data_IF_735156476887
#
_entry.id   IF_735156476887
#
_cell.length_a   1.000
_cell.length_b   1.000
_cell.length_c   1.000
_cell.angle_alpha   90.00
_cell.angle_beta   90.00
_cell.angle_gamma   90.00
#
_symmetry.space_group_name_H-M   'P 1'
#
loop_
_entity.id
_entity.type
_entity.pdbx_description
1 polymer ?
#
# COMPACT_ATOMS: atom_id res chain seq x y z
N UNK A 1 16.47 9.97 20.92
CA UNK A 1 16.46 8.76 20.22
C UNK A 1 15.12 8.77 19.13
N UNK A 2 15.61 8.30 17.92
CA UNK A 2 14.26 8.05 17.13
C UNK A 2 14.29 5.99 16.81
N UNK A 3 12.92 6.46 16.55
CA UNK A 3 12.16 4.74 16.42
C UNK A 3 11.75 4.96 14.52
N UNK A 4 12.07 3.57 13.78
CA UNK A 4 11.47 4.10 12.11
C UNK A 4 12.05 2.69 11.63
N UNK A 5 11.58 3.05 10.43
CA UNK A 5 12.14 1.76 8.71
C UNK A 5 13.66 2.73 8.57
N UNK A 6 14.56 1.55 9.32
CA UNK A 6 15.47 1.51 9.00
C UNK A 6 16.09 1.07 7.15
N UNK A 7 15.11 -0.29 6.34
CA UNK A 7 15.17 -0.70 5.28
C UNK A 7 14.12 -0.91 4.75
N UNK A 8 14.15 -0.76 3.54
CA UNK A 8 12.56 -1.53 2.62
C UNK A 8 13.18 -2.78 1.70
N UNK A 9 11.99 -3.88 1.50
CA UNK A 9 12.78 -4.54 0.52
C UNK A 9 11.16 -5.28 -0.46
N UNK A 10 10.58 -4.92 -1.48
CA UNK A 10 10.39 -5.60 -2.54
C UNK A 10 9.78 -6.53 -3.36
N UNK A 11 8.76 -7.22 -2.96
CA UNK A 11 9.04 -8.41 -3.98
C UNK A 11 7.70 -8.19 -4.57
N UNK A 12 7.61 -8.42 -5.79
CA UNK A 12 6.56 -8.71 -6.93
C UNK A 12 6.67 -9.93 -8.10
N UNK A 13 5.38 -10.48 -8.12
CA UNK A 13 5.72 -11.23 -9.50
C UNK A 13 6.17 -10.86 -10.48
N UNK A 14 6.92 -12.06 -10.97
CA UNK A 14 7.38 -11.96 -12.42
C UNK A 14 6.82 -11.74 -13.65
N UNK A 15 5.55 -12.00 -13.80
CA UNK A 15 5.22 -11.95 -14.54
C UNK A 15 3.77 -10.79 -14.00
N UNK A 16 2.84 -10.29 -15.09
CA UNK A 16 1.65 -9.33 -15.14
C UNK A 16 0.84 -9.58 -16.17
N UNK A 17 0.01 -8.94 -16.29
CA UNK A 17 -1.23 -8.61 -17.26
C UNK A 17 -1.06 -7.34 -17.81
N UNK A 18 -1.24 -7.10 -18.69
CA UNK A 18 -1.15 -5.69 -19.73
C UNK A 18 -2.64 -5.27 -19.80
N UNK A 19 -2.62 -4.24 -19.22
CA UNK A 19 -3.82 -3.34 -19.12
C UNK A 19 -5.09 -2.96 -20.10
N UNK A 20 -4.08 -2.83 -21.63
CA UNK A 20 -4.34 -2.80 -22.53
C UNK A 20 -5.33 -4.19 -23.07
N UNK A 21 -4.27 -5.25 -22.90
CA UNK A 21 -5.11 -6.56 -23.23
C UNK A 21 -6.14 -6.75 -22.79
N UNK A 22 -6.35 -6.40 -21.28
CA UNK A 22 -7.41 -6.61 -20.73
C UNK A 22 -8.48 -5.93 -21.27
N UNK A 23 -8.17 -4.30 -21.15
CA UNK A 23 -9.28 -3.43 -22.07
C UNK A 23 -9.64 -3.91 -23.58
N UNK A 24 -8.77 -4.58 -24.35
CA UNK A 24 -9.60 -5.22 -25.09
C UNK A 24 -10.17 -6.36 -25.14
N UNK A 25 -10.06 -6.99 -23.99
CA UNK A 25 -10.74 -8.18 -24.01
C UNK A 25 -12.34 -8.11 -23.38
N UNK A 26 -11.95 -7.10 -22.64
CA UNK A 26 -13.26 -6.72 -22.00
C UNK A 26 -14.63 -5.85 -22.28
N UNK A 27 -13.90 -5.28 -23.61
CA UNK A 27 -14.55 -4.07 -24.21
C UNK A 27 -14.72 -2.58 -23.71
N UNK A 28 -13.34 -2.38 -22.99
CA UNK A 28 -13.53 -1.12 -21.92
C UNK A 28 -13.18 -0.25 -23.03
N UNK A 29 -12.76 1.24 -22.81
CA UNK A 29 -12.26 1.97 -23.58
C UNK A 29 -10.68 2.38 -22.50
N UNK A 30 -9.23 2.07 -22.92
CA UNK A 30 -8.30 2.07 -22.19
C UNK A 30 -8.16 3.37 -22.25
N UNK A 31 -8.29 4.16 -22.64
CA UNK A 31 -8.11 5.83 -22.36
C UNK A 31 -8.89 5.86 -20.78
N UNK A 32 -10.00 4.91 -20.61
CA UNK A 32 -10.27 5.57 -19.39
C UNK A 32 -9.82 4.55 -18.33
N UNK A 33 -8.58 3.31 -18.27
CA UNK A 33 -8.01 2.62 -17.50
C UNK A 33 -6.57 3.39 -17.28
N UNK A 34 -6.25 3.51 -18.70
CA UNK A 34 -4.81 4.26 -18.45
C UNK A 34 -4.61 6.08 -18.13
N UNK A 35 -5.67 6.85 -18.64
CA UNK A 35 -5.53 8.01 -18.62
C UNK A 35 -6.63 8.30 -17.33
N UNK A 36 -7.95 7.29 -17.19
CA UNK A 36 -8.89 7.95 -15.94
C UNK A 36 -8.06 7.19 -14.42
N UNK A 37 -7.51 6.08 -14.35
CA UNK A 37 -7.39 5.19 -13.21
C UNK A 37 -5.80 5.28 -12.84
N UNK A 38 -4.75 5.85 -14.42
CA UNK A 38 -3.27 5.10 -14.27
C UNK A 38 -3.00 4.15 -13.93
N UNK A 39 -3.77 3.46 -14.91
CA UNK A 39 -2.90 1.63 -15.02
C UNK A 39 -2.74 1.15 -16.13
N UNK A 40 -1.28 0.19 -16.18
CA UNK A 40 -0.73 0.42 -17.41
C UNK A 40 -0.69 -1.27 -17.38
N UNK A 41 -0.49 -1.59 -15.70
CA UNK A 41 -0.14 -3.19 -15.81
C UNK A 41 -0.56 -4.19 -14.38
N UNK A 42 -0.97 -5.39 -14.13
CA UNK A 42 -1.10 -5.43 -13.11
C UNK A 42 -0.29 -6.49 -13.01
N UNK A 43 0.43 -6.60 -12.03
CA UNK A 43 0.86 -7.93 -10.81
C UNK A 43 0.15 -8.99 -10.52
N UNK A 44 0.42 -10.03 -11.12
CA UNK A 44 -0.29 -11.18 -10.73
C UNK A 44 0.84 -12.64 -10.44
N UNK A 45 0.05 -13.13 -9.26
CA UNK A 45 0.84 -14.14 -8.85
C UNK A 45 0.70 -15.64 -9.76
N UNK A 46 1.57 -16.30 -9.80
CA UNK A 46 2.30 -17.08 -10.84
C UNK A 46 1.65 -18.54 -9.71
N UNK A 47 1.46 -19.93 -10.11
CA UNK A 47 0.50 -21.00 -9.91
C UNK A 47 1.36 -21.20 -8.92
N UNK A 48 2.82 -20.96 -8.58
CA UNK A 48 3.26 -21.28 -7.22
C UNK A 48 3.24 -20.30 -5.93
N UNK A 49 2.72 -19.06 -6.58
CA UNK A 49 3.11 -18.13 -5.55
C UNK A 49 1.91 -17.74 -4.80
N UNK A 50 1.76 -17.36 -3.83
CA UNK A 50 0.91 -16.63 -2.64
C UNK A 50 1.26 -16.03 -2.26
N UNK A 51 0.37 -15.09 -0.86
CA UNK A 51 0.69 -13.94 0.18
C UNK A 51 2.22 -14.70 1.08
N UNK A 52 2.34 -16.26 1.51
CA UNK A 52 3.06 -16.51 2.37
C UNK A 52 4.70 -16.44 1.25
N UNK A 53 4.91 -17.09 0.13
CA UNK A 53 5.82 -17.07 -0.69
C UNK A 53 6.70 -15.51 -0.81
N UNK A 54 5.18 -14.65 -1.33
CA UNK A 54 5.79 -13.16 -1.57
C UNK A 54 6.38 -12.23 -0.37
N UNK A 55 5.85 -12.65 0.46
CA UNK A 55 6.16 -12.07 1.93
C UNK A 55 7.75 -13.08 2.24
N UNK A 56 8.03 -14.39 2.13
CA UNK A 56 9.03 -14.71 2.43
C UNK A 56 10.43 -13.97 1.47
N UNK A 57 9.95 -14.49 0.13
CA UNK A 57 10.74 -13.45 -0.25
C UNK A 57 11.47 -11.94 -0.30
N UNK A 58 10.39 -11.32 -0.01
CA UNK A 58 10.45 -10.09 0.49
C UNK A 58 11.39 -9.61 1.87
N UNK A 59 11.40 -10.37 3.16
CA UNK A 59 11.92 -10.50 4.26
C UNK A 59 13.32 -11.13 3.97
N UNK A 60 13.18 -12.27 2.98
CA UNK A 60 14.53 -12.82 2.77
C UNK A 60 15.78 -11.80 2.63
N UNK A 61 15.02 -11.38 1.61
CA UNK A 61 15.92 -9.86 0.81
C UNK A 61 16.45 -8.89 1.70
N UNK A 62 15.64 -8.71 2.65
CA UNK A 62 16.12 -7.25 3.61
C UNK A 62 16.84 -8.29 4.54
N UNK A 63 16.89 -9.56 4.77
CA UNK A 63 17.83 -9.87 5.91
C UNK A 63 19.28 -10.33 5.53
N UNK A 64 19.43 -10.43 3.86
CA UNK A 64 20.47 -11.17 3.66
C UNK A 64 21.58 -9.79 3.43
N UNK A 65 20.09 -8.66 2.30
CA UNK A 65 20.94 -7.39 2.23
C UNK A 65 21.57 -6.75 3.51
N UNK A 66 20.67 -6.82 4.34
CA UNK A 66 21.70 -6.10 5.65
C UNK A 66 22.35 -6.71 6.35
N UNK A 67 22.69 -8.39 5.94
CA UNK A 67 24.06 -9.44 6.68
C UNK A 67 22.87 -9.03 8.28
N UNK A 68 21.74 -9.13 8.62
CA UNK A 68 21.15 -9.26 10.21
C UNK A 68 21.14 -10.66 10.49
N UNK A 69 21.80 -10.83 11.82
CA UNK A 69 21.45 -12.27 12.10
C UNK A 69 19.76 -11.99 12.80
N UNK A 70 19.33 -13.34 12.26
CA UNK A 70 17.86 -13.70 12.82
C UNK A 70 17.09 -13.90 13.55
N UNK A 71 18.49 -14.26 14.68
CA UNK A 71 18.16 -14.14 16.05
C UNK A 71 18.11 -13.18 16.87
N UNK A 72 18.28 -11.93 16.47
CA UNK A 72 18.14 -10.75 16.83
C UNK A 72 17.12 -10.22 16.33
N UNK A 73 15.73 -10.41 15.67
CA UNK A 73 14.67 -10.20 15.43
C UNK A 73 13.97 -10.93 16.50
N UNK A 74 13.06 -10.38 16.76
CA UNK A 74 12.30 -10.17 18.08
C UNK A 74 10.65 -10.16 17.59
N UNK A 75 10.43 -10.05 16.32
CA UNK A 75 9.00 -9.75 16.14
C UNK A 75 8.91 -9.47 14.49
N UNK A 76 8.08 -10.38 14.03
CA UNK A 76 7.63 -10.59 12.38
C UNK A 76 5.88 -10.17 12.56
N UNK A 77 5.97 -9.03 12.42
CA UNK A 77 4.50 -8.83 11.81
C UNK A 77 4.01 -8.51 10.80
N UNK A 78 2.56 -9.00 10.20
CA UNK A 78 2.16 -9.19 8.95
C UNK A 78 1.01 -9.05 8.81
N UNK A 79 0.59 -7.75 7.87
CA UNK A 79 -0.17 -6.93 7.48
C UNK A 79 -1.02 -7.61 6.28
N UNK A 80 -2.23 -8.62 6.26
CA UNK A 80 -2.88 -9.01 5.00
C UNK A 80 -4.32 -9.30 4.96
N UNK A 81 -4.38 -8.93 3.72
CA UNK A 81 -6.20 -9.18 3.81
C UNK A 81 -5.98 -10.50 3.01
N UNK A 82 -5.07 -11.45 2.82
CA UNK A 82 -4.98 -12.35 1.33
C UNK A 82 -4.55 -13.67 2.62
N UNK A 83 -5.14 -14.00 4.20
CA UNK A 83 -4.35 -14.73 5.58
C UNK A 83 -5.04 -16.18 4.59
N UNK A 84 -4.07 -17.30 4.42
CA UNK A 84 -3.75 -18.38 3.86
C UNK A 84 -4.72 -19.16 4.93
N UNK A 85 -5.01 -18.89 6.21
CA UNK A 85 -5.44 -19.87 7.25
C UNK A 85 -6.79 -18.85 8.35
N UNK A 86 -7.50 -19.50 8.77
CA UNK A 86 -8.13 -18.72 9.65
C UNK A 86 -8.24 -18.34 11.14
N UNK A 87 -6.78 -19.17 11.75
CA UNK A 87 -6.32 -19.53 12.53
C UNK A 87 -4.75 -19.17 12.75
N UNK A 88 -4.16 -20.53 11.66
CA UNK A 88 -2.46 -20.29 11.93
C UNK A 88 -2.25 -18.99 11.02
N UNK A 89 -1.34 -18.46 11.71
CA UNK A 89 -1.01 -16.85 10.87
C UNK A 89 -0.23 -17.80 9.68
N UNK A 90 0.03 -16.37 8.80
CA UNK A 90 0.30 -16.82 6.45
C UNK A 90 1.66 -16.38 7.30
N UNK A 91 1.92 -15.44 8.10
CA UNK A 91 3.85 -14.86 8.64
C UNK A 91 4.38 -16.21 9.08
N UNK A 92 3.84 -17.08 9.61
CA UNK A 92 4.43 -18.16 10.34
C UNK A 92 4.64 -19.46 8.87
N UNK A 93 4.26 -19.44 8.05
CA UNK A 93 4.62 -20.15 6.73
C UNK A 93 5.82 -19.27 6.02
N UNK A 94 5.73 -18.03 5.51
CA UNK A 94 6.82 -16.72 5.19
C UNK A 94 8.18 -17.09 6.24
N UNK A 95 7.82 -16.80 7.86
CA UNK A 95 9.03 -17.23 8.84
C UNK A 95 9.61 -18.59 8.78
N UNK A 96 9.10 -19.64 8.49
CA UNK A 96 9.23 -21.23 8.15
C UNK A 96 10.38 -20.87 6.93
N UNK A 97 9.56 -20.73 5.84
CA UNK A 97 10.95 -20.58 4.44
C UNK A 97 11.80 -20.09 4.87
N UNK A 98 11.89 -18.91 5.19
CA UNK A 98 12.91 -18.21 5.38
C UNK A 98 14.01 -18.60 6.33
N UNK A 99 13.87 -19.78 7.16
CA UNK A 99 14.29 -20.08 8.41
C UNK A 99 14.91 -21.01 7.74
N UNK A 100 14.62 -22.11 6.74
CA UNK A 100 14.95 -22.95 6.62
C UNK A 100 16.01 -22.29 5.23
N UNK A 101 16.21 -21.04 4.58
CA UNK A 101 16.97 -20.79 3.53
C UNK A 101 18.40 -20.31 4.29
N UNK A 102 17.72 -19.73 5.73
CA UNK A 102 19.05 -19.08 6.66
C UNK A 102 20.02 -20.42 7.22
N UNK A 103 19.32 -21.55 7.65
CA UNK A 103 19.79 -22.55 8.22
C UNK A 103 21.39 -22.77 8.23
N UNK A 104 21.67 -23.15 7.00
CA UNK A 104 23.09 -23.27 6.85
C UNK A 104 24.02 -22.17 7.64
N UNK A 105 23.54 -21.05 7.78
CA UNK A 105 24.54 -19.94 7.84
C UNK A 105 23.92 -19.79 10.07
N UNK A 106 23.05 -19.79 10.20
CA UNK A 106 22.20 -19.33 10.98
C UNK A 106 21.43 -20.29 12.39
N UNK A 107 21.90 -21.91 11.63
CA UNK A 107 20.70 -22.64 12.26
C UNK A 107 19.57 -23.32 11.92
N UNK A 108 19.01 -24.13 12.14
CA UNK A 108 17.67 -25.25 11.81
C UNK A 108 16.41 -23.96 12.60
N UNK A 109 16.63 -23.68 13.77
CA UNK A 109 16.09 -22.92 14.46
C UNK A 109 16.29 -20.78 15.03
N UNK A 110 16.61 -20.50 13.86
CA UNK A 110 16.97 -19.02 13.92
C UNK A 110 15.97 -18.07 14.21
N UNK A 111 14.83 -18.26 14.25
CA UNK A 111 13.31 -17.69 14.45
C UNK A 111 12.88 -18.09 15.76
N UNK A 112 13.21 -18.79 16.56
CA UNK A 112 12.33 -19.98 17.40
C UNK A 112 12.04 -19.23 18.31
N UNK A 113 12.22 -18.02 19.05
CA UNK A 113 12.07 -16.70 20.09
C UNK A 113 11.71 -15.34 19.27
N UNK A 114 11.26 -15.42 17.98
CA UNK A 114 10.43 -14.18 17.61
C UNK A 114 9.08 -14.94 17.35
N UNK A 115 8.59 -13.09 17.81
CA UNK A 115 7.06 -13.26 17.89
C UNK A 115 6.51 -12.93 17.02
N UNK A 116 5.40 -13.60 16.10
CA UNK A 116 5.03 -13.73 14.62
C UNK A 116 3.33 -13.65 14.48
N UNK A 117 3.24 -12.90 13.56
CA UNK A 117 1.61 -12.59 13.94
C UNK A 117 0.74 -11.53 12.43
N UNK A 118 -0.42 -11.97 12.19
CA UNK A 118 -1.02 -11.49 11.09
C UNK A 118 -1.46 -10.31 11.77
N UNK A 119 -1.90 -9.58 11.11
CA UNK A 119 -2.98 -8.33 11.25
C UNK A 119 -3.52 -7.95 10.36
N UNK A 120 -4.76 -8.12 10.87
CA UNK A 120 -6.00 -7.60 9.97
C UNK A 120 -6.91 -6.37 9.61
N UNK A 121 -7.06 -5.57 9.17
CA UNK A 121 -7.98 -4.32 9.08
C UNK A 121 -7.94 -3.60 7.55
N UNK A 122 -8.60 -4.62 6.51
CA UNK A 122 -8.18 -4.11 5.03
C UNK A 122 -7.25 -4.03 5.01
N UNK A 123 -6.67 -3.14 3.77
CA UNK A 123 -5.81 -2.43 3.32
C UNK A 123 -4.41 -1.50 4.55
N UNK A 124 -5.39 -1.19 5.51
CA UNK A 124 -4.15 -0.26 6.62
C UNK A 124 -3.90 -2.02 7.47
N UNK A 125 -3.67 -2.77 7.63
CA UNK A 125 -3.31 -3.65 8.50
C UNK A 125 -1.49 -3.91 8.50
N UNK A 126 -0.80 -3.39 7.83
CA UNK A 126 0.43 -3.30 7.68
C UNK A 126 1.00 -1.99 8.40
N UNK A 127 0.10 -1.14 8.18
CA UNK A 127 0.05 0.21 9.10
C UNK A 127 0.04 0.22 10.73
N UNK A 128 -0.99 -0.65 10.82
CA UNK A 128 -1.24 -1.48 12.33
C UNK A 128 -0.21 -2.00 12.83
N UNK A 129 -0.08 -2.84 11.92
CA UNK A 129 1.55 -3.80 12.59
C UNK A 129 2.99 -3.08 12.49
N UNK A 130 2.81 -1.50 11.61
CA UNK A 130 4.29 -0.80 11.82
C UNK A 130 3.91 0.31 13.15
N UNK A 131 2.82 0.71 13.64
CA UNK A 131 2.64 1.79 14.41
C UNK A 131 2.98 0.48 15.82
N UNK A 132 2.52 -0.68 16.24
CA UNK A 132 2.25 -1.58 17.00
C UNK A 132 4.09 -1.66 17.34
N UNK A 133 4.56 -2.13 16.50
CA UNK A 133 6.19 -2.45 16.10
C UNK A 133 6.99 -1.68 16.49
N UNK A 134 6.50 -0.06 16.24
CA UNK A 134 7.29 1.31 16.60
C UNK A 134 7.57 1.38 18.02
N UNK A 135 5.75 1.41 18.62
CA UNK A 135 5.72 1.31 20.06
C UNK A 135 6.62 0.31 21.33
N UNK A 136 6.35 -1.32 20.71
CA UNK A 136 7.09 -1.94 21.33
C UNK A 136 8.65 -1.64 21.08
N UNK A 137 8.96 -0.92 20.11
CA UNK A 137 10.67 -0.70 20.02
C UNK A 137 11.09 0.28 20.54
N UNK A 138 9.62 1.45 21.19
CA UNK A 138 10.16 2.86 22.21
C UNK A 138 9.79 2.20 23.40
N UNK A 139 9.43 1.34 23.73
CA UNK A 139 9.54 0.66 25.41
C UNK A 139 10.94 0.00 25.32
N UNK A 140 11.65 -0.81 23.99
CA UNK A 140 12.67 -1.30 24.59
C UNK A 140 13.52 -1.01 23.18
N UNK A 141 14.59 -0.39 23.13
CA UNK A 141 15.35 0.18 22.07
C UNK A 141 16.19 -1.07 21.68
N UNK A 142 16.81 -1.37 22.16
CA UNK A 142 17.48 -2.97 21.77
C UNK A 142 16.43 -3.68 21.11
N UNK A 143 15.38 -3.55 20.91
CA UNK A 143 14.36 -4.38 20.10
C UNK A 143 14.51 -4.36 18.59
N UNK A 144 14.52 -4.93 17.46
CA UNK A 144 14.35 -5.21 15.99
C UNK A 144 13.73 -5.68 16.06
N UNK A 145 12.68 -5.55 14.96
CA UNK A 145 11.52 -6.07 13.94
C UNK A 145 11.35 -5.99 12.61
N UNK A 146 10.28 -6.80 12.21
CA UNK A 146 10.25 -6.48 10.82
C UNK A 146 8.47 -6.74 11.33
N UNK A 147 8.44 -5.61 9.68
CA UNK A 147 7.05 -5.35 9.52
C UNK A 147 7.08 -5.63 7.98
N UNK A 148 6.05 -6.89 7.84
CA UNK A 148 5.56 -7.11 6.37
C UNK A 148 4.28 -7.05 5.76
N UNK A 149 4.31 -6.46 4.95
CA UNK A 149 2.58 -6.38 3.72
C UNK A 149 2.62 -7.43 2.50
N UNK A 150 2.02 -8.06 2.51
CA UNK A 150 2.03 -8.93 1.40
C UNK A 150 0.23 -9.28 0.60
N UNK A 151 0.16 -9.21 -0.01
CA UNK A 151 -1.33 -9.42 -0.64
C UNK A 151 -1.18 -9.70 -1.88
N UNK A 152 -2.20 -10.59 -2.46
CA UNK A 152 -3.12 -10.89 -3.82
C UNK A 152 -4.30 -10.36 -4.07
N UNK A 153 -4.82 -8.69 -4.31
CA UNK A 153 -5.54 -8.42 -4.96
C UNK A 153 -6.27 -8.79 -5.77
N UNK A 154 -7.37 -9.93 -5.64
CA UNK A 154 -8.22 -10.72 -6.04
C UNK A 154 -9.74 -10.20 -6.47
N UNK A 155 -10.61 -10.25 -7.57
CA UNK A 155 -11.68 -9.87 -7.82
C UNK A 155 -12.37 -10.63 -8.58
N UNK A 156 -13.49 -10.81 -9.05
CA UNK A 156 -14.38 -11.30 -9.61
C UNK A 156 -14.04 -11.04 -11.12
N UNK A 157 -14.08 -11.64 -11.82
CA UNK A 157 -14.05 -11.22 -13.36
C UNK A 157 -15.08 -10.89 -13.69
N UNK A 158 -14.67 -10.18 -15.03
CA UNK A 158 -15.82 -8.97 -15.53
C UNK A 158 -16.31 -8.12 -14.55
N UNK A 159 -15.84 -7.96 -13.17
CA UNK A 159 -16.32 -7.12 -11.90
C UNK A 159 -15.93 -5.33 -12.91
N UNK A 160 -15.81 -4.22 -12.04
CA UNK A 160 -15.69 -3.21 -12.22
C UNK A 160 -14.17 -3.17 -11.16
N UNK A 161 -13.97 -4.02 -10.27
CA UNK A 161 -12.72 -4.33 -9.47
C UNK A 161 -11.71 -5.02 -10.52
N UNK A 162 -11.85 -6.20 -11.12
CA UNK A 162 -11.00 -6.85 -12.31
C UNK A 162 -9.61 -6.39 -12.94
N UNK A 163 -9.99 -5.23 -13.50
CA UNK A 163 -8.87 -3.95 -13.85
C UNK A 163 -7.87 -3.03 -12.79
N UNK A 164 -8.23 -3.46 -11.07
CA UNK A 164 -7.35 -3.04 -10.29
C UNK A 164 -6.74 -3.66 -9.58
N UNK A 165 -6.55 -5.26 -9.77
CA UNK A 165 -5.78 -6.84 -9.23
C UNK A 165 -4.38 -5.96 -9.15
N UNK A 166 -3.51 -6.41 -8.17
CA UNK A 166 -2.37 -6.50 -8.23
C UNK A 166 -1.78 -7.27 -6.93
N UNK A 167 -0.36 -7.45 -6.97
CA UNK A 167 0.32 -8.68 -6.04
C UNK A 167 1.31 -8.03 -5.90
N UNK A 168 1.93 -8.73 -4.45
CA UNK A 168 3.88 -8.01 -4.36
C UNK A 168 3.67 -7.81 -2.88
N UNK A 169 4.55 -8.01 -1.90
CA UNK A 169 4.85 -8.00 -0.80
C UNK A 169 6.18 -6.70 -0.14
N UNK A 170 5.95 -6.06 0.82
CA UNK A 170 6.98 -4.98 0.92
C UNK A 170 7.56 -5.61 2.28
N UNK A 171 8.56 -5.50 2.43
CA UNK A 171 9.28 -6.15 4.02
C UNK A 171 9.87 -4.52 4.43
N UNK A 172 9.71 -4.18 5.97
CA UNK A 172 10.31 -2.71 6.30
C UNK A 172 11.38 -3.56 7.68
N UNK A 173 12.34 -3.22 7.45
CA UNK A 173 13.20 -3.22 8.93
C UNK A 173 12.99 -2.36 9.81
N UNK A 174 12.44 -2.53 11.31
CA UNK A 174 11.83 -1.72 11.71
C UNK A 174 12.74 -1.82 13.51
N UNK A 175 13.57 -0.36 13.56
CA UNK A 175 14.29 -0.53 14.83
C UNK A 175 14.57 1.02 15.26
N UNK A 176 15.44 1.22 16.37
CA UNK A 176 15.76 2.50 16.95
C UNK A 176 16.98 3.23 15.95
N UNK A 177 16.69 4.72 16.01
CA UNK A 177 18.15 5.26 15.07
C UNK A 177 18.21 4.58 13.77
N UNK A 178 16.83 4.20 12.69
CA UNK A 178 16.99 4.13 11.82
C UNK A 178 17.69 4.65 10.79
N UNK A 179 18.06 4.37 9.64
CA UNK A 179 18.88 5.06 8.29
C UNK A 179 18.01 5.77 7.16
N UNK A 180 16.35 5.25 6.88
CA UNK A 180 15.47 5.33 5.67
C UNK A 180 14.42 6.79 6.66
N UNK A 181 13.39 6.38 7.89
CA UNK A 181 12.23 7.13 8.20
C UNK A 181 12.15 7.16 9.39
N UNK A 182 12.03 8.04 10.18
CA UNK A 182 11.88 8.23 12.07
C UNK A 182 10.26 8.94 12.07
N UNK A 183 9.94 7.89 12.75
CA UNK A 183 8.28 8.25 12.85
C UNK A 183 8.43 8.90 14.12
N UNK A 184 7.22 10.08 13.90
CA UNK A 184 6.63 10.75 15.16
C UNK A 184 5.34 10.02 16.15
N UNK A 185 5.16 10.11 17.51
CA UNK A 185 4.35 9.41 17.79
C UNK A 185 2.65 9.89 17.33
N UNK A 186 2.92 11.04 17.02
CA UNK A 186 1.30 11.33 16.60
C UNK A 186 0.95 10.93 15.64
N UNK A 187 -0.70 10.48 15.32
CA UNK A 187 -1.45 9.81 14.20
C UNK A 187 -2.33 10.08 14.64
N UNK A 188 -3.33 10.87 13.52
CA UNK A 188 -4.65 11.53 13.88
C UNK A 188 -5.54 9.92 13.36
N UNK A 189 -6.75 9.35 13.64
CA UNK A 189 -7.38 8.18 13.21
C UNK A 189 -8.92 8.60 13.31
N UNK A 190 -9.27 8.26 12.07
CA UNK A 190 -10.88 8.36 12.04
C UNK A 190 -11.28 6.95 11.62
N UNK A 191 -12.16 5.80 12.40
CA UNK A 191 -13.00 4.83 12.17
C UNK A 191 -14.53 5.25 12.61
N UNK A 192 -15.44 3.61 11.54
CA UNK A 192 -16.75 4.08 11.24
C UNK A 192 -16.61 2.69 11.14
N UNK A 193 -18.03 2.32 11.20
CA UNK A 193 -18.27 0.37 10.91
C UNK A 193 -19.31 0.55 9.74
N UNK A 194 -18.90 0.19 8.33
CA UNK A 194 -19.59 0.41 7.13
C UNK A 194 -19.29 -0.88 6.29
N UNK A 195 -20.21 -1.14 5.33
CA UNK A 195 -19.67 -2.62 4.53
C UNK A 195 -19.50 -1.61 3.40
N UNK A 196 -18.38 -1.00 3.05
CA UNK A 196 -18.07 -0.49 1.53
C UNK A 196 -17.28 -1.62 0.96
N UNK A 197 -16.92 -2.34 1.33
CA UNK A 197 -15.91 -3.80 0.91
C UNK A 197 -15.24 -4.59 2.22
N UNK A 198 -15.65 -5.84 1.95
CA UNK A 198 -15.36 -6.54 2.78
C UNK A 198 -15.48 -8.07 2.05
N UNK A 199 -14.48 -9.42 2.59
CA UNK A 199 -14.99 -11.02 2.22
C UNK A 199 -15.24 -11.21 3.40
N UNK A 200 -16.83 -11.55 3.02
CA UNK A 200 -17.78 -12.44 4.03
C UNK A 200 -17.17 -13.95 3.85
N UNK A 201 -17.02 -14.52 5.43
CA UNK A 201 -16.83 -16.13 5.71
C UNK A 201 -18.33 -16.84 5.49
N UNK A 202 -18.33 -17.50 4.63
CA UNK A 202 -19.57 -18.50 3.99
C UNK A 202 -18.79 -19.82 4.20
N UNK A 203 -19.58 -20.73 3.85
CA UNK A 203 -19.53 -22.03 3.90
C UNK A 203 -17.96 -22.30 3.21
N UNK A 204 -18.12 -21.40 2.28
CA UNK A 204 -16.68 -21.73 1.35
C UNK A 204 -15.90 -20.22 1.94
N UNK A 205 -14.82 -20.06 2.19
CA UNK A 205 -13.64 -19.00 1.79
C UNK A 205 -13.77 -18.00 0.71
N UNK A 206 -14.44 -17.39 0.92
CA UNK A 206 -14.23 -16.20 -0.90
C UNK A 206 -13.05 -15.48 -0.90
N UNK A 207 -11.98 -15.72 -2.09
CA UNK A 207 -10.72 -14.88 -1.89
C UNK A 207 -11.13 -13.21 -2.44
N UNK A 208 -12.81 -13.08 -3.05
CA UNK A 208 -13.09 -12.12 -3.69
C UNK A 208 -13.96 -11.43 -2.85
N UNK A 209 -13.63 -10.04 -2.78
CA UNK A 209 -14.78 -8.83 -1.93
C UNK A 209 -15.71 -8.97 -2.35
N UNK A 210 -16.99 -8.82 -2.00
CA UNK A 210 -18.41 -7.88 -2.44
C UNK A 210 -17.90 -6.66 -1.50
N UNK A 211 -18.14 -5.75 -2.54
CA UNK A 211 -17.83 -4.08 -2.50
C UNK A 211 -18.44 -2.90 -3.37
N UNK A 212 -19.14 -1.53 -2.81
CA UNK A 212 -19.75 -0.75 -3.39
C UNK A 212 -18.38 0.48 -4.16
N UNK A 213 -18.18 0.09 -5.06
CA UNK A 213 -16.47 1.12 -5.19
C UNK A 213 -16.69 2.49 -5.39
N UNK A 214 -18.10 3.12 -5.30
CA UNK A 214 -18.71 4.47 -5.29
C UNK A 214 -18.26 4.74 -3.66
N UNK A 215 -19.25 4.03 -3.45
CA UNK A 215 -19.54 4.47 -1.64
C UNK A 215 -17.97 4.01 -0.43
N UNK A 216 -17.42 2.68 -1.18
CA UNK A 216 -15.73 2.87 -0.62
C UNK A 216 -14.96 4.32 -1.01
N UNK A 217 -15.40 4.91 -2.27
CA UNK A 217 -14.68 5.76 -2.53
C UNK A 217 -14.65 7.38 -1.99
N UNK A 218 -16.29 7.15 -1.50
CA UNK A 218 -16.50 8.25 -0.34
C UNK A 218 -15.79 7.91 1.17
N UNK A 219 -16.19 6.42 1.97
CA UNK A 219 -15.68 6.77 3.16
C UNK A 219 -14.47 6.52 3.20
N UNK A 220 -13.36 6.04 1.86
CA UNK A 220 -11.76 6.96 2.35
C UNK A 220 -11.96 8.67 2.08
N UNK A 221 -12.80 9.56 1.54
CA UNK A 221 -12.65 10.72 1.07
C UNK A 221 -13.35 11.10 3.22
N UNK A 222 -14.21 10.39 3.57
CA UNK A 222 -14.98 10.80 4.46
C UNK A 222 -13.42 10.97 5.92
N UNK A 223 -13.15 9.91 5.82
CA UNK A 223 -12.08 9.19 6.96
C UNK A 223 -10.76 9.95 6.82
N UNK A 224 -10.45 9.94 5.52
CA UNK A 224 -8.82 10.51 5.49
C UNK A 224 -9.40 12.51 6.08
N UNK A 225 -10.93 12.92 5.90
CA UNK A 225 -10.98 14.51 6.17
C UNK A 225 -10.51 14.58 7.73
N UNK A 226 -11.54 13.22 8.27
CA UNK A 226 -11.83 13.35 9.93
C UNK A 226 -10.03 12.98 10.65
N UNK A 227 -9.83 11.91 9.69
CA UNK A 227 -7.78 11.55 10.39
C UNK A 227 -6.94 13.01 10.19
N UNK A 228 -7.28 13.64 9.25
CA UNK A 228 -6.38 14.72 8.71
C UNK A 228 -6.84 16.03 9.79
N UNK A 229 -7.92 15.97 10.65
CA UNK A 229 -8.72 16.90 11.55
C UNK A 229 -7.71 16.59 13.09
N UNK A 230 -8.21 15.20 13.05
CA UNK A 230 -7.54 14.57 14.41
C UNK A 230 -5.81 14.68 14.80
N UNK A 231 -5.40 14.34 13.73
CA UNK A 231 -4.05 14.89 13.63
C UNK A 231 -3.75 16.14 13.56
N UNK A 232 -4.16 16.87 13.17
CA UNK A 232 -4.12 18.28 13.27
C UNK A 232 -4.36 18.37 15.06
N UNK A 233 -5.35 18.53 15.79
CA UNK A 233 -5.78 18.29 16.69
C UNK A 233 -4.41 17.86 17.79
N UNK A 234 -4.30 16.49 17.61
CA UNK A 234 -2.67 16.06 18.29
C UNK A 234 -1.63 16.08 18.22
N UNK A 235 -1.52 17.23 16.58
CA UNK A 235 0.12 17.72 16.82
C UNK A 235 -0.17 18.80 17.40
N UNK A 236 -1.05 19.92 17.45
CA UNK A 236 -0.65 20.72 18.54
C UNK A 236 -0.80 20.94 19.72
N UNK A 237 -1.77 19.79 20.32
CA UNK A 237 -2.02 19.37 21.19
C UNK A 237 -0.36 19.01 21.74
N UNK A 238 0.07 18.30 21.40
CA UNK A 238 1.52 16.97 21.62
C UNK A 238 2.81 18.24 20.99
N UNK A 239 2.56 19.73 21.06
CA UNK A 239 3.44 20.31 20.64
C UNK A 239 4.19 20.23 19.35
N UNK A 240 4.18 19.02 18.77
CA UNK A 240 4.42 18.75 17.29
C UNK A 240 4.64 19.83 16.06
N UNK A 241 3.14 20.67 16.46
CA UNK A 241 2.92 21.75 15.65
C UNK A 241 2.01 23.14 16.38
N UNK A 242 2.27 24.32 16.01
CA UNK A 242 1.80 25.33 16.98
C UNK A 242 0.69 25.64 16.65
N UNK A 243 -0.79 26.15 17.58
CA UNK A 243 -1.95 25.94 16.40
C UNK A 243 -1.92 27.07 15.57
N UNK A 244 -2.50 27.24 14.56
CA UNK A 244 -2.40 27.68 13.24
C UNK A 244 -1.39 27.77 12.40
N UNK A 245 0.08 26.89 12.82
CA UNK A 245 1.25 27.43 11.77
C UNK A 245 1.40 26.65 10.59
N UNK A 246 -0.03 25.78 10.65
CA UNK A 246 -0.24 24.93 8.94
C UNK A 246 -1.39 25.22 8.19
N UNK A 247 -2.02 26.24 7.92
CA UNK A 247 -3.46 26.42 7.81
C UNK A 247 -3.82 25.45 6.62
N UNK A 248 -2.54 25.31 5.77
CA UNK A 248 -2.55 23.74 4.47
C UNK A 248 -1.90 22.97 5.45
N UNK A 249 -1.96 21.43 5.94
CA UNK A 249 -1.66 20.67 6.24
C UNK A 249 -0.98 20.21 5.22
N UNK A 250 -1.00 20.20 3.94
CA UNK A 250 0.11 19.76 2.99
C UNK A 250 0.70 20.04 2.55
N UNK A 251 1.33 21.53 3.39
CA UNK A 251 2.55 22.53 3.24
C UNK A 251 3.59 21.88 3.97
N UNK A 252 3.30 20.57 5.02
CA UNK A 252 4.37 20.64 6.19
C UNK A 252 5.00 19.62 5.73
N UNK A 253 4.61 18.99 4.59
CA UNK A 253 5.11 18.07 3.96
C UNK A 253 5.11 17.97 2.56
N UNK A 254 6.73 17.20 2.45
CA UNK A 254 7.33 17.53 1.37
C UNK A 254 6.91 16.42 0.01
N UNK A 255 6.41 15.02 0.49
CA UNK A 255 5.85 14.35 -0.45
C UNK A 255 4.50 13.45 0.48
N UNK A 256 3.46 13.15 -0.41
CA UNK A 256 2.28 13.25 0.25
C UNK A 256 1.76 11.13 0.13
N UNK A 257 2.18 10.01 0.92
CA UNK A 257 1.59 8.61 0.28
C UNK A 257 0.89 8.22 1.01
N UNK A 258 -0.32 8.13 0.02
CA UNK A 258 -1.22 7.25 -0.10
C UNK A 258 -1.58 5.80 -0.26
N UNK A 259 -2.57 5.36 0.77
CA UNK A 259 -2.88 4.17 -0.12
C UNK A 259 -3.25 4.03 -1.64
N UNK A 260 -3.42 3.21 -2.51
CA UNK A 260 -3.67 3.64 -3.47
C UNK A 260 -4.44 2.16 -4.21
N UNK A 261 -5.58 2.29 -3.91
CA UNK A 261 -6.75 1.07 -4.45
C UNK A 261 -6.64 1.43 -6.26
N UNK A 262 -5.77 2.39 -6.89
CA UNK A 262 -5.66 2.25 -8.08
C UNK A 262 -4.67 3.53 -8.30
N UNK A 263 -3.50 4.00 -9.11
CA UNK A 263 -2.96 4.68 -9.19
C UNK A 263 -2.95 6.25 -8.95
N UNK A 264 -3.73 6.49 -9.81
CA UNK A 264 -4.49 8.19 -9.59
C UNK A 264 -5.59 8.52 -8.65
N UNK A 265 -5.92 7.23 -7.55
CA UNK A 265 -6.64 7.73 -6.31
C UNK A 265 -6.71 8.72 -5.51
N UNK A 266 -5.22 8.99 -5.02
CA UNK A 266 -4.88 10.23 -4.31
C UNK A 266 -5.43 11.57 -5.22
N UNK A 267 -4.68 11.82 -6.23
CA UNK A 267 -5.09 13.31 -7.00
C UNK A 267 -6.92 13.53 -6.93
N UNK A 268 -7.44 12.23 -7.18
CA UNK A 268 -9.23 12.62 -7.24
C UNK A 268 -9.51 12.63 -5.94
N UNK A 269 -9.27 12.13 -4.95
CA UNK A 269 -9.73 12.37 -3.67
C UNK A 269 -9.27 13.31 -2.70
N UNK A 270 -8.33 14.08 -3.16
CA UNK A 270 -7.24 15.51 -2.78
C UNK A 270 -8.09 16.83 -2.79
N UNK A 271 -9.19 16.64 -3.93
CA UNK A 271 -9.67 18.01 -5.06
C UNK A 271 -10.10 18.74 -3.34
N UNK A 272 -10.84 17.70 -2.51
CA UNK A 272 -12.05 18.62 -1.67
C UNK A 272 -11.10 19.38 -0.60
N UNK A 273 -10.03 18.36 -0.20
CA UNK A 273 -8.90 18.86 0.99
C UNK A 273 -8.48 19.80 0.62
N UNK A 274 -7.85 19.97 -0.56
CA UNK A 274 -6.89 21.27 -1.55
C UNK A 274 -7.82 22.37 -1.10
N UNK A 275 -9.28 22.23 -1.82
CA UNK A 275 -10.16 23.43 -1.72
C UNK A 275 -9.92 24.02 -0.12
N UNK A 276 -10.44 23.09 0.27
CA UNK A 276 -10.51 23.31 1.91
C UNK A 276 -9.55 23.99 2.71
N UNK A 277 -7.85 23.22 2.47
CA UNK A 277 -6.82 24.00 2.58
C UNK A 277 -6.91 25.38 2.25
N UNK A 278 -6.93 25.74 0.48
CA UNK A 278 -6.86 27.09 0.30
C UNK A 278 -7.89 27.72 0.62
N UNK A 279 -8.87 27.68 1.12
CA UNK A 279 -10.30 28.65 2.19
C UNK A 279 -9.35 28.66 3.37
N UNK A 280 -8.94 27.88 4.52
CA UNK A 280 -8.52 28.33 5.16
C UNK A 280 -7.38 29.07 5.34
N UNK A 281 -6.78 29.04 4.07
CA UNK A 281 -5.42 30.34 4.10
C UNK A 281 -5.78 31.83 3.32
N UNK A 282 -7.20 31.65 3.30
CA UNK A 282 -7.90 33.07 2.82
C UNK A 282 -7.82 33.26 1.09
N UNK A 283 -7.78 32.35 0.39
CA UNK A 283 -6.57 32.54 -0.97
C UNK A 283 -7.47 32.14 -1.71
N UNK A 284 -8.72 31.38 -1.44
CA UNK A 284 -9.75 30.57 -2.22
C UNK A 284 -10.49 31.50 -3.37
N UNK A 285 -11.08 32.40 -3.11
CA UNK A 285 -11.86 33.73 -4.12
C UNK A 285 -10.73 33.87 -5.10
N UNK A 286 -8.85 34.42 -4.78
CA UNK A 286 -8.47 34.59 -5.62
C UNK A 286 -8.37 33.51 -6.75
N UNK A 287 -8.42 32.62 -6.14
CA UNK A 287 -8.42 30.94 -7.69
C UNK A 287 -9.19 30.91 -7.94
N UNK A 288 -10.69 31.11 -7.57
CA UNK A 288 -11.57 30.92 -8.22
C UNK A 288 -11.98 32.24 -9.48
N UNK A 289 -11.58 33.29 -9.16
CA UNK A 289 -11.63 34.48 -10.04
C UNK A 289 -9.89 34.22 -11.34
N UNK A 290 -8.93 33.85 -10.55
CA UNK A 290 -8.10 33.41 -11.58
C UNK A 290 -8.07 32.45 -12.46
N UNK A 291 -9.04 31.95 -12.38
CA UNK A 291 -9.23 30.09 -13.04
C UNK A 291 -10.91 30.45 -13.25
N UNK A 292 -11.25 31.26 -13.44
CA UNK A 292 -13.02 31.40 -13.96
C UNK A 292 -13.58 30.29 -13.26
N UNK A 293 -13.19 29.47 -12.37
CA UNK A 293 -14.06 28.73 -11.44
C UNK A 293 -15.94 28.68 -11.01
N UNK A 294 -16.45 27.93 -11.09
CA UNK A 294 -17.88 27.62 -10.89
C UNK A 294 -18.54 26.81 -9.71
N UNK A 295 -17.87 27.74 -8.38
CA UNK A 295 -18.55 26.92 -7.60
C UNK A 295 -19.86 26.64 -6.91
N UNK A 296 -20.43 25.37 -7.22
CA UNK A 296 -22.48 25.46 -7.11
C UNK A 296 -22.73 25.71 -6.19
N UNK A 297 -23.47 26.58 -5.91
CA UNK A 297 -24.44 26.82 -4.97
C UNK A 297 -25.71 25.85 -4.85
N UNK A 298 -25.05 24.36 -3.82
CA UNK A 298 -25.94 23.29 -3.78
C UNK A 298 -27.22 23.66 -2.71
N UNK A 299 -27.69 24.73 -2.43
CA UNK A 299 -28.54 25.28 -2.36
C UNK A 299 -30.25 25.54 -3.22
N UNK A 300 -29.43 25.73 -4.64
CA UNK A 300 -30.24 25.95 -5.57
C UNK A 300 -30.68 24.28 -6.42
N UNK A 301 -29.92 23.27 -5.84
CA UNK A 301 -30.47 22.12 -6.77
C UNK A 301 -31.61 21.00 -5.79
N UNK A 302 -32.71 20.42 -6.20
CA UNK A 302 -33.73 19.67 -6.12
C UNK A 302 -33.83 18.72 -5.01
N UNK A 303 -32.49 17.64 -5.67
CA UNK A 303 -32.39 16.97 -4.58
C UNK A 303 -30.45 16.42 -4.75
N UNK A 304 -30.07 15.49 -3.68
CA UNK A 304 -28.74 15.05 -3.61
C UNK A 304 -28.33 14.39 -4.60
N UNK A 305 -28.64 13.66 -5.46
CA UNK A 305 -27.91 13.06 -6.83
C UNK A 305 -27.73 14.42 -7.65
N UNK A 306 -28.56 15.33 -8.07
CA UNK A 306 -27.90 16.64 -8.75
C UNK A 306 -27.08 17.48 -8.44
N UNK A 307 -27.26 17.44 -6.86
CA UNK A 307 -25.59 18.42 -5.94
C UNK A 307 -24.88 17.74 -6.10
N UNK A 308 -24.38 16.72 -6.14
CA UNK A 308 -23.68 15.57 -6.13
C UNK A 308 -22.88 15.43 -7.78
N UNK A 309 -23.01 15.72 -8.76
CA UNK A 309 -23.17 15.57 -9.96
C UNK A 309 -22.67 17.28 -10.15
N UNK A 310 -23.57 18.30 -9.60
CA UNK A 310 -22.79 19.29 -9.87
C UNK A 310 -21.30 19.76 -8.94
N UNK A 311 -21.38 19.33 -7.62
CA UNK A 311 -20.30 19.31 -7.13
C UNK A 311 -19.13 18.27 -7.91
N UNK A 312 -19.29 17.20 -8.21
CA UNK A 312 -18.26 16.14 -9.24
C UNK A 312 -17.73 16.99 -10.38
N UNK A 313 -18.77 17.91 -11.30
CA UNK A 313 -18.33 18.79 -12.42
C UNK A 313 -17.28 19.87 -11.82
N UNK A 314 -17.45 20.33 -10.68
CA UNK A 314 -17.11 21.65 -10.03
C UNK A 314 -15.67 21.16 -9.68
N UNK A 315 -15.61 19.80 -8.70
CA UNK A 315 -14.04 19.30 -8.73
C UNK A 315 -13.40 18.96 -9.69
N UNK A 316 -13.93 18.22 -10.84
CA UNK A 316 -13.32 18.25 -12.13
C UNK A 316 -12.38 19.52 -12.87
N UNK A 317 -13.21 20.14 -12.67
CA UNK A 317 -12.65 21.42 -13.20
C UNK A 317 -11.49 22.21 -12.26
N UNK A 318 -11.41 22.11 -10.80
CA UNK A 318 -10.27 22.20 -10.17
C UNK A 318 -9.39 21.60 -10.58
N UNK A 319 -9.39 20.27 -10.96
CA UNK A 319 -8.76 19.59 -10.65
C UNK A 319 -7.80 19.66 -12.00
N UNK A 320 -7.90 19.90 -13.27
CA UNK A 320 -7.81 20.48 -14.30
C UNK A 320 -6.82 21.99 -14.33
N UNK A 321 -7.09 22.63 -13.20
CA UNK A 321 -6.30 23.92 -13.14
C UNK A 321 -4.84 23.69 -13.05
N UNK A 322 -3.82 24.42 -13.84
CA UNK A 322 -2.60 24.34 -13.79
C UNK A 322 -2.14 24.65 -11.91
N UNK A 323 -2.85 24.97 -11.16
CA UNK A 323 -2.34 25.22 -9.73
C UNK A 323 -2.52 24.23 -8.85
N UNK A 324 -3.69 22.59 -9.07
CA UNK A 324 -3.75 21.46 -8.87
C UNK A 324 -2.96 20.54 -9.19
N UNK A 325 -2.69 20.85 -10.75
CA UNK A 325 -1.64 19.89 -11.09
C UNK A 325 -0.51 19.84 -10.72
N UNK A 326 -0.02 20.99 -10.51
CA UNK A 326 1.20 21.57 -9.76
C UNK A 326 1.47 21.22 -8.44
N UNK A 327 0.20 21.08 -7.90
CA UNK A 327 0.37 20.17 -6.43
C UNK A 327 0.71 18.65 -6.20
N UNK A 328 -0.07 18.23 -7.50
CA UNK A 328 -0.33 16.82 -7.52
C UNK A 328 1.59 16.09 -7.90
N UNK A 329 1.82 17.18 -8.78
CA UNK A 329 3.25 16.87 -9.70
C UNK A 329 4.63 17.04 -8.31
N UNK A 330 3.85 18.22 -7.72
CA UNK A 330 5.15 18.62 -6.17
C UNK A 330 4.74 17.31 -5.26
N UNK A 331 3.60 16.81 -4.87
CA UNK A 331 3.12 16.12 -3.52
C UNK A 331 3.22 14.48 -3.74
N UNK A 332 2.56 14.46 -4.75
CA UNK A 332 1.02 12.94 -4.90
C UNK A 332 2.32 12.08 -5.88
N UNK A 333 2.55 12.77 -7.33
CA UNK A 333 2.80 11.77 -8.67
C UNK A 333 4.03 11.16 -8.42
N UNK A 334 4.94 11.31 -7.61
CA UNK A 334 5.86 10.24 -7.64
C UNK A 334 5.51 9.14 -7.04
N UNK A 335 4.38 9.34 -6.14
CA UNK A 335 4.12 8.20 -5.04
C UNK A 335 3.76 6.90 -6.38
N UNK A 336 2.73 7.73 -6.99
CA UNK A 336 1.80 7.19 -7.80
C UNK A 336 2.26 5.80 -8.87
N UNK A 337 3.50 6.01 -9.13
CA UNK A 337 4.69 5.60 -10.22
C UNK A 337 4.56 4.22 -10.27
N UNK A 338 5.07 3.54 -9.00
CA UNK A 338 5.01 1.88 -9.15
C UNK A 338 3.48 1.33 -9.43
N UNK A 339 2.16 1.98 -8.49
CA UNK A 339 0.79 1.95 -8.82
C UNK A 339 0.74 1.56 -10.18
N UNK A 340 1.04 1.96 -10.90
CA UNK A 340 0.64 2.21 -12.48
C UNK A 340 1.26 0.83 -13.50
N UNK A 341 2.10 0.28 -12.61
CA UNK A 341 2.62 -0.88 -12.64
C UNK A 341 2.61 -2.13 -12.31
N UNK A 342 1.49 -1.86 -11.12
CA UNK A 342 1.27 -3.30 -9.99
C UNK A 342 -0.39 -3.40 -9.86
N UNK A 343 -1.25 -2.47 -10.22
CA UNK A 343 -2.33 -2.42 -9.65
C UNK A 343 -2.14 -1.85 -7.94
N UNK A 344 -2.91 -2.53 -7.34
CA UNK A 344 -3.75 -2.74 -6.17
C UNK A 344 -3.01 -3.52 -5.21
N UNK A 345 -1.56 -2.69 -4.30
CA UNK A 345 -1.25 -4.30 -3.37
C UNK A 345 -2.29 -4.51 -2.03
N UNK A 346 -3.63 -3.93 -1.33
CA UNK A 346 -4.05 -3.89 -0.66
C UNK A 346 -3.15 -2.97 0.65
N UNK A 347 -2.42 -4.27 1.46
CA UNK A 347 -1.84 -3.76 2.62
C UNK A 347 -0.46 -3.26 2.49
N UNK A 348 0.21 -3.49 1.19
CA UNK A 348 1.69 -3.46 0.76
C UNK A 348 1.71 -1.73 -0.13
N UNK A 349 0.43 -1.37 -0.64
CA UNK A 349 0.15 -0.42 -1.30
C UNK A 349 0.52 1.03 -1.08
N UNK A 350 0.47 1.80 0.28
CA UNK A 350 0.93 2.33 0.91
C UNK A 350 2.70 2.10 1.01
N UNK A 351 2.89 1.38 1.26
CA UNK A 351 4.97 1.54 1.72
C UNK A 351 5.17 0.72 0.07
N UNK A 352 4.40 0.71 -1.35
CA UNK A 352 5.07 0.50 -2.30
C UNK A 352 4.68 2.47 -2.55
N UNK A 353 3.97 2.76 -2.59
CA UNK A 353 3.71 4.20 -3.13
C UNK A 353 5.59 5.28 -2.55
N UNK A 354 5.22 4.85 -0.89
CA UNK A 354 6.46 5.05 -0.77
C UNK A 354 7.59 4.80 -1.28
N UNK A 355 7.77 3.41 -1.48
CA UNK A 355 9.19 3.25 -2.29
C UNK A 355 9.55 4.26 -3.49
N UNK A 356 8.01 3.95 -4.05
CA UNK A 356 8.10 4.77 -5.44
C UNK A 356 8.60 6.54 -5.23
N UNK A 357 8.03 6.96 -4.48
CA UNK A 357 8.12 8.59 -4.09
C UNK A 357 9.90 8.48 -3.72
N UNK A 358 10.06 7.37 -3.42
CA UNK A 358 11.93 7.73 -2.73
C UNK A 358 12.92 7.90 -3.61
N UNK A 359 12.60 6.31 -4.65
CA UNK A 359 12.97 5.68 -5.73
C UNK A 359 13.24 7.06 -6.80
N UNK A 360 12.01 7.56 -6.98
CA UNK A 360 11.64 8.92 -8.31
C UNK A 360 12.71 10.23 -7.75
N UNK A 361 12.45 10.45 -6.31
CA UNK A 361 13.43 11.43 -5.76
C UNK A 361 14.86 10.81 -5.85
N UNK A 362 15.31 9.74 -5.67
CA UNK A 362 16.55 9.72 -5.60
C UNK A 362 17.60 9.73 -7.16
N UNK A 363 16.65 9.12 -8.02
CA UNK A 363 16.88 9.14 -9.58
C UNK A 363 16.92 11.18 -10.16
N UNK A 364 15.82 11.63 -9.32
CA UNK A 364 15.74 12.89 -9.76
C UNK A 364 17.03 13.78 -8.91
N UNK A 365 17.31 13.50 -8.17
CA UNK A 365 18.72 14.18 -7.04
C UNK A 365 17.91 15.40 -6.59
N UNK A 366 16.71 14.65 -6.19
CA UNK A 366 16.20 15.51 -5.28
C UNK A 366 16.79 15.57 -3.63
N UNK A 367 17.00 16.37 -3.19
CA UNK A 367 17.06 16.37 -1.43
C UNK A 367 15.95 16.34 -0.54
N UNK A 368 15.56 14.97 -0.05
CA UNK A 368 14.81 15.09 0.71
C UNK A 368 15.63 15.10 2.39
N UNK A 369 16.65 15.16 2.59
CA UNK A 369 17.36 14.97 4.36
C UNK A 369 16.46 16.24 4.92
N UNK A 370 16.31 15.09 6.28
CA UNK A 370 15.04 15.83 6.83
C UNK A 370 13.96 16.50 6.93
N UNK A 371 13.47 16.18 5.72
CA UNK A 371 12.06 16.81 5.01
C UNK A 371 10.93 15.61 5.48
N UNK A 372 10.19 16.06 5.98
CA UNK A 372 8.83 15.24 6.72
C UNK A 372 7.98 14.51 5.01
N UNK A 373 7.50 13.54 5.13
CA UNK A 373 6.72 13.16 4.16
C UNK A 373 5.30 12.72 4.98
N UNK A 374 3.96 12.96 4.20
CA UNK A 374 2.77 12.73 5.32
C UNK A 374 2.36 11.23 4.47
N UNK A 375 1.72 10.72 5.77
CA UNK A 375 1.01 9.39 5.38
C UNK A 375 -0.70 9.41 5.67
N UNK A 376 -1.43 8.76 4.24
CA UNK A 376 -2.58 8.75 4.95
C UNK A 376 -2.99 7.48 3.95
N UNK A 377 -3.35 6.27 4.92
CA UNK A 377 -3.33 5.19 4.94
C UNK A 377 -5.27 4.98 5.05
N UNK A 378 -5.57 4.10 4.34
CA UNK A 378 -6.76 3.70 4.01
C UNK A 378 -7.38 2.29 4.59
N UNK A 379 -8.18 1.58 5.20
CA UNK A 379 -8.41 0.42 5.01
C UNK A 379 -10.22 0.71 4.91
N UNK A 380 -10.88 -0.19 4.40
CA UNK A 380 -12.42 -0.25 4.50
C UNK A 380 -12.80 -1.29 4.92
N UNK A 381 -14.29 -1.02 5.47
CA UNK A 381 -15.07 -1.01 6.84
C UNK A 381 -15.27 -0.17 7.94
N UNK A 382 -14.71 1.17 7.74
CA UNK A 382 -13.82 1.85 7.26
C UNK A 382 -12.13 2.56 8.51
N UNK A 383 -11.37 2.81 8.13
CA UNK A 383 -10.31 3.39 9.20
C UNK A 383 -9.30 3.88 8.07
N UNK A 384 -9.02 5.54 8.55
CA UNK A 384 -7.92 5.90 7.81
C UNK A 384 -6.94 6.31 9.28
N UNK A 385 -5.76 6.34 8.58
CA UNK A 385 -5.07 7.01 9.63
C UNK A 385 -3.92 8.11 9.17
N UNK A 386 -3.65 8.98 9.43
CA UNK A 386 -2.70 10.12 9.13
C UNK A 386 -1.64 10.36 10.24
N UNK A 387 -0.59 9.87 9.28
CA UNK A 387 1.09 10.30 10.64
C UNK A 387 1.92 10.64 9.72
N UNK A 388 3.13 11.29 9.56
CA UNK A 388 4.63 11.81 9.60
C UNK A 388 5.73 10.78 9.86
N UNK A 389 6.98 10.72 8.88
CA UNK A 389 7.95 10.27 8.70
C UNK A 389 9.04 11.69 8.39
N UNK A 390 10.11 11.68 9.06
CA UNK A 390 11.45 12.70 8.87
C UNK A 390 12.43 11.49 7.94
N UNK A 391 12.71 11.76 6.64
CA UNK A 391 13.89 11.38 6.42
C UNK A 391 14.68 11.18 6.47
N UNK A 392 15.99 10.33 6.75
CA UNK A 392 17.20 10.66 7.46
C UNK A 392 18.47 10.81 6.85
N UNK A 393 19.18 11.66 7.14
CA UNK A 393 20.38 12.04 6.24
C UNK A 393 20.74 10.56 5.46
N UNK A 394 21.62 10.86 4.30
CA UNK A 394 22.42 9.69 4.42
C UNK A 394 21.00 8.46 3.43
N UNK A 395 20.02 8.92 3.36
CA UNK A 395 18.63 8.07 3.10
C UNK A 395 19.04 7.55 1.63
N UNK A 396 19.61 8.43 1.00
CA UNK A 396 20.08 7.66 -0.70
C UNK A 396 21.00 6.43 -0.65
N UNK A 397 21.30 5.90 0.82
CA UNK A 397 22.51 5.00 0.87
C UNK A 397 21.85 3.83 0.77
N UNK A 398 20.54 3.73 1.23
CA UNK A 398 19.10 2.66 1.64
C UNK A 398 18.41 2.70 0.49
N UNK A 399 18.16 3.68 -0.20
CA UNK A 399 17.13 3.95 -1.46
C UNK A 399 17.81 3.22 -3.09
N UNK A 400 18.82 3.58 -3.03
CA UNK A 400 19.70 2.89 -4.15
C UNK A 400 19.91 1.74 -4.68
N UNK A 401 19.18 0.61 -3.25
CA UNK A 401 19.42 -0.73 -3.34
C UNK A 401 17.74 -1.56 -3.26
N UNK A 402 16.65 -0.63 -3.38
CA UNK A 402 15.32 -0.49 -3.81
C UNK A 402 14.76 -1.36 -5.29
N UNK A 403 16.07 -1.43 -6.08
CA UNK A 403 16.06 -1.76 -7.48
C UNK A 403 14.10 -1.56 -8.02
N UNK A 404 13.14 -0.87 -7.20
CA UNK A 404 11.96 -0.91 -7.26
C UNK A 404 11.41 -0.85 -9.01
N UNK A 405 12.08 0.12 -9.88
CA UNK A 405 11.56 0.17 -11.05
C UNK A 405 12.33 -0.57 -12.00
N UNK A 406 13.60 -0.97 -11.64
CA UNK A 406 14.30 -2.23 -12.44
C UNK A 406 13.62 -3.66 -12.20
N UNK A 407 13.15 -3.59 -11.38
CA UNK A 407 12.05 -4.62 -11.00
C UNK A 407 10.74 -5.47 -11.85
N UNK A 408 10.32 -3.67 -11.53
CA UNK A 408 8.81 -3.77 -12.24
C UNK A 408 8.96 -3.63 -14.00
N UNK A 409 10.20 -3.39 -14.30
CA UNK A 409 10.34 -3.66 -15.63
C UNK A 409 11.17 -5.05 -16.20
N UNK A 410 11.43 -5.35 -15.45
CA UNK A 410 11.54 -7.15 -15.87
C UNK A 410 10.88 -8.16 -14.98
N UNK A 411 9.50 -7.83 -15.97
CA UNK A 411 8.50 -9.09 -15.61
C UNK A 411 8.09 -9.41 -17.04
N UNK A 412 7.67 -10.50 -17.34
CA UNK A 412 7.39 -11.10 -18.58
C UNK A 412 5.57 -10.97 -18.36
N UNK A 413 4.88 -10.79 -19.81
CA UNK A 413 3.76 -10.62 -19.89
C UNK A 413 2.70 -11.66 -19.81
N UNK A 414 1.49 -11.91 -19.18
CA UNK A 414 1.01 -13.40 -19.56
C UNK A 414 0.05 -12.76 -21.10
N UNK A 415 0.00 -14.01 -21.61
CA UNK A 415 -1.32 -14.11 -22.61
C UNK A 415 -2.84 -14.31 -22.11
N UNK A 416 -3.74 -13.92 -22.62
CA UNK A 416 -5.28 -13.68 -22.05
C UNK A 416 -5.71 -15.04 -21.70
N UNK A 417 -5.25 -16.35 -21.91
CA UNK A 417 -5.71 -17.44 -21.53
C UNK A 417 -4.55 -18.09 -20.19
N UNK A 418 -3.55 -17.42 -20.35
CA UNK A 418 -2.67 -17.40 -19.37
C UNK A 418 -3.61 -16.81 -17.90
N UNK A 419 -3.47 -15.57 -18.11
CA UNK A 419 -4.42 -14.98 -17.18
C UNK A 419 -5.72 -15.66 -16.77
N UNK A 420 -6.75 -15.86 -17.44
CA UNK A 420 -7.85 -16.65 -17.14
C UNK A 420 -7.75 -17.61 -16.32
N UNK A 421 -7.07 -18.79 -17.08
CA UNK A 421 -6.36 -19.58 -16.23
C UNK A 421 -6.06 -20.01 -14.99
N UNK A 422 -4.59 -18.84 -14.56
CA UNK A 422 -4.46 -18.94 -13.19
C UNK A 422 -5.11 -17.86 -12.41
N UNK A 423 -6.25 -17.37 -12.76
CA UNK A 423 -7.26 -16.59 -12.21
C UNK A 423 -8.14 -17.79 -11.49
N UNK A 424 -8.58 -18.87 -12.53
CA UNK A 424 -9.97 -19.78 -12.03
C UNK A 424 -9.12 -20.73 -11.16
N UNK A 425 -7.52 -20.82 -11.02
CA UNK A 425 -6.81 -21.63 -10.06
C UNK A 425 -6.91 -22.59 -10.89
N UNK A 426 -7.13 -22.86 -12.40
CA UNK A 426 -6.63 -24.13 -13.06
C UNK A 426 -5.45 -24.50 -13.80
N UNK A 427 -4.53 -23.82 -13.69
CA UNK A 427 -3.31 -23.57 -13.43
C UNK A 427 -2.56 -24.39 -12.79
N UNK A 428 -1.71 -25.66 -12.41
CA UNK A 428 -0.66 -25.92 -11.25
C UNK A 428 0.33 -25.93 -11.96
N UNK A 429 0.79 -25.17 -13.21
CA UNK A 429 1.93 -25.31 -13.87
C UNK A 429 2.10 -23.82 -13.60
N UNK A 430 3.42 -23.76 -13.36
CA UNK A 430 3.94 -21.81 -13.69
C UNK A 430 4.34 -21.11 -14.52
N UNK A 431 3.95 -20.30 -15.09
CA UNK A 431 4.49 -19.88 -16.33
C UNK A 431 5.85 -18.75 -16.49
N UNK A 432 6.68 -18.57 -15.18
CA UNK A 432 7.97 -17.84 -15.20
C UNK A 432 8.59 -18.42 -13.64
N UNK A 433 8.72 -19.72 -13.71
CA UNK A 433 9.37 -20.32 -12.20
C UNK A 433 11.03 -19.62 -12.18
N UNK A 434 11.15 -19.64 -10.85
CA UNK A 434 12.46 -18.83 -10.64
C UNK A 434 13.11 -19.74 -9.83
N UNK A 435 14.42 -19.76 -10.21
CA UNK A 435 15.35 -20.82 -9.55
C UNK A 435 15.78 -19.94 -8.10
N UNK A 436 15.85 -20.41 -7.06
CA UNK A 436 15.74 -20.17 -5.47
C UNK A 436 14.68 -19.40 -5.05
N UNK A 437 13.68 -19.40 -5.39
CA UNK A 437 12.55 -18.70 -4.96
C UNK A 437 11.57 -20.03 -4.67
N UNK A 438 11.15 -19.25 -3.03
CA UNK A 438 9.90 -20.73 -2.68
C UNK A 438 8.62 -20.21 -3.59
N UNK A 439 8.23 -21.62 -3.40
CA UNK A 439 6.60 -21.57 -3.75
C UNK A 439 6.09 -22.86 -3.22
N UNK A 440 4.83 -23.03 -3.47
CA UNK A 440 3.70 -23.66 -2.96
C UNK A 440 4.07 -24.98 -3.64
N UNK A 441 3.80 -25.72 -2.95
CA UNK A 441 4.49 -27.43 -3.30
C UNK A 441 3.19 -28.07 -3.67
N UNK A 442 2.25 -28.35 -2.49
CA UNK A 442 1.19 -28.97 -2.25
C UNK A 442 0.15 -28.63 -1.24
N UNK A 443 -1.41 -28.74 -1.21
CA UNK A 443 -1.99 -28.52 -0.20
C UNK A 443 -2.71 -29.76 -0.09
N UNK A 444 -2.56 -30.12 1.61
CA UNK A 444 -2.68 -31.28 2.05
C UNK A 444 -4.60 -31.85 1.35
N UNK A 445 -5.11 -32.69 1.05
CA UNK A 445 -6.67 -33.19 0.51
C UNK A 445 -7.06 -34.04 1.65
N UNK A 446 -6.58 -34.43 2.51
CA UNK A 446 -7.43 -35.38 3.64
C UNK A 446 -6.69 -35.72 4.48
N UNK A 447 -8.02 -35.62 6.17
CA UNK A 447 -7.51 -35.90 7.32
C UNK A 447 -6.85 -34.95 7.80
N UNK A 448 -6.09 -35.14 8.69
CA UNK A 448 -5.70 -34.08 9.50
C UNK A 448 -4.36 -32.80 8.80
N UNK A 449 -4.34 -33.22 7.23
CA UNK A 449 -3.76 -32.66 6.83
C UNK A 449 -4.72 -31.70 5.88
N UNK A 450 -5.58 -31.62 5.87
CA UNK A 450 -6.56 -31.19 4.95
C UNK A 450 -6.55 -29.74 4.90
N UNK A 451 -5.79 -29.36 3.75
CA UNK A 451 -6.17 -27.55 3.76
C UNK A 451 -4.62 -26.99 3.90
N UNK A 452 -3.50 -27.52 4.54
CA UNK A 452 -2.56 -27.53 5.18
C UNK A 452 -1.68 -27.43 3.86
N UNK A 453 -0.98 -26.47 3.85
CA UNK A 453 0.10 -25.86 2.69
C UNK A 453 1.95 -26.30 2.83
N UNK A 454 2.09 -26.88 1.91
CA UNK A 454 3.87 -27.01 2.05
C UNK A 454 4.03 -26.38 0.80
N UNK A 455 5.53 -25.81 1.24
CA UNK A 455 6.47 -25.10 0.34
C UNK A 455 8.01 -25.69 0.22
N UNK A 456 8.38 -25.59 -1.43
CA UNK A 456 9.58 -26.05 -1.50
C UNK A 456 10.25 -24.70 -2.13
N UNK A 457 11.70 -24.75 -2.24
CA UNK A 457 12.71 -24.13 -2.80
C UNK A 457 12.66 -24.57 -4.40
N UNK A 458 13.06 -24.03 -5.34
CA UNK A 458 12.94 -24.17 -6.51
C UNK A 458 14.30 -24.08 -7.25
N UNK A 459 14.76 -25.17 -7.58
CA UNK A 459 16.49 -25.37 -8.07
C UNK A 459 16.76 -24.77 -9.18
#
# INVERSE_FOLDING_TARGET
MTFGIDDMALYVPKIYLDIHTLAEKRGIAYEKLSRGLGLHKMAFCDAHEDAATMAAEAIYELIERNNIDPRTIGRIYMGTESALDGSKPTATYATEMVQKRLAAKWGENCFRNCDVLDMTFACIGAVDALHNTLDWIAANPRNTGIVVASDLAKYELESSGEYTQGAGAVAMLVKANPRLLSFRRVCGVAMDSVHDFYKPRRDTYTETPVFDGQFSNQCYQWRMQEALEDFRARAEDSGLMRPGQFPAISERWARMIFHLPYAFHAKRIYVEQFIAERKQKGIWEKDVARFNLQEPDLSHYPDQKSADKATAVFLKSVSETPLYKKFVQDKIEKSQRASQETGNLYTASVFLALMSALESDWHDKVRLDKKRLGFIAYGSGSKAKVFEATVQPGWENVVQHFHLFSKLKNRTPLSWDQYEHLHKGYSSVSVQPEKNTWGLDKIGTEGVTLGARYYKLFE
#
